data_IF_491341847839
#
_entry.id   IF_491341847839
#
_cell.length_a   1.000
_cell.length_b   1.000
_cell.length_c   1.000
_cell.angle_alpha   90.00
_cell.angle_beta   90.00
_cell.angle_gamma   90.00
#
_symmetry.space_group_name_H-M   'P 1'
#
loop_
_entity.id
_entity.type
_entity.pdbx_description
1 polymer ?
#
# COMPACT_ATOMS: atom_id res chain seq x y z
N UNK A 1 7.20 -2.18 10.15
CA UNK A 1 6.47 -1.39 10.65
C UNK A 1 5.45 -0.91 10.03
N UNK A 2 4.38 -1.24 10.82
CA UNK A 2 2.93 -1.53 10.70
C UNK A 2 2.37 0.46 10.73
N UNK A 3 1.47 0.89 9.67
CA UNK A 3 0.82 1.55 9.41
C UNK A 3 -0.87 1.65 9.51
N UNK A 4 -1.41 2.03 10.35
CA UNK A 4 -2.59 1.47 11.23
C UNK A 4 -3.86 2.94 10.68
N UNK A 5 -5.02 2.47 10.33
CA UNK A 5 -6.23 3.90 10.59
C UNK A 5 -6.30 3.77 11.85
N UNK A 6 -6.94 5.28 11.88
CA UNK A 6 -7.36 5.85 13.36
C UNK A 6 -8.06 5.29 14.23
N UNK A 7 -9.01 4.91 13.71
CA UNK A 7 -10.16 3.54 14.29
C UNK A 7 -10.13 2.79 13.65
N UNK A 8 -10.31 1.36 14.34
CA UNK A 8 -10.63 0.55 13.99
C UNK A 8 -12.03 -0.06 13.35
N UNK A 9 -11.74 -0.37 11.83
CA UNK A 9 -13.16 -0.35 11.08
C UNK A 9 -13.80 -2.15 11.12
N UNK A 10 -15.36 -2.14 10.71
CA UNK A 10 -16.04 -3.08 11.13
C UNK A 10 -15.82 -3.90 9.78
N UNK A 11 -16.12 -5.28 10.06
CA UNK A 11 -16.32 -6.66 9.43
C UNK A 11 -17.46 -6.46 8.43
N UNK A 12 -16.64 -7.12 7.39
CA UNK A 12 -18.31 -7.60 6.32
C UNK A 12 -18.66 -6.40 5.84
N UNK A 13 -18.03 -5.01 5.85
CA UNK A 13 -19.03 -4.32 5.13
C UNK A 13 -17.62 -3.47 4.25
N UNK A 14 -18.19 -2.56 3.23
CA UNK A 14 -17.27 -2.41 2.43
C UNK A 14 -16.78 -0.42 2.68
N UNK A 15 -15.45 -0.85 2.73
CA UNK A 15 -14.58 0.18 3.39
C UNK A 15 -13.55 1.06 2.15
N UNK A 16 -14.07 2.35 2.05
CA UNK A 16 -12.81 2.96 1.47
C UNK A 16 -11.31 3.35 1.70
N UNK A 17 -10.61 3.16 1.84
CA UNK A 17 -8.87 3.25 1.97
C UNK A 17 -8.13 3.81 0.65
N UNK A 18 -7.53 4.87 1.24
CA UNK A 18 -6.72 5.64 0.54
C UNK A 18 -5.60 5.92 0.80
N UNK A 19 -4.47 5.42 0.47
CA UNK A 19 -2.93 5.80 0.37
C UNK A 19 -2.00 6.59 -0.04
N UNK A 20 -1.61 7.78 0.53
CA UNK A 20 -0.21 8.54 -0.27
C UNK A 20 0.73 8.40 0.25
N UNK A 21 2.09 8.21 -0.62
CA UNK A 21 3.20 8.58 -0.17
C UNK A 21 4.32 9.20 -1.06
N UNK A 22 4.78 10.33 -0.29
CA UNK A 22 5.63 11.42 -0.57
C UNK A 22 7.08 11.40 -0.26
N UNK A 23 7.94 10.92 -0.70
CA UNK A 23 9.45 10.65 -0.38
C UNK A 23 9.25 10.57 0.78
N UNK A 24 9.35 10.81 2.29
CA UNK A 24 9.88 10.05 3.57
C UNK A 24 8.30 10.30 4.22
N UNK A 25 6.90 11.04 3.71
CA UNK A 25 6.11 11.19 4.33
C UNK A 25 5.02 10.04 3.82
N UNK A 26 4.03 9.81 4.72
CA UNK A 26 2.88 8.78 4.52
C UNK A 26 1.75 8.90 5.16
N UNK A 27 0.73 9.47 4.32
CA UNK A 27 -0.97 9.66 4.69
C UNK A 27 -1.73 8.58 4.39
N UNK A 28 -2.66 8.59 5.12
CA UNK A 28 -3.86 7.84 4.67
C UNK A 28 -5.35 8.15 5.47
N UNK A 29 -6.19 7.25 4.45
CA UNK A 29 -7.70 8.17 5.26
C UNK A 29 -8.23 6.88 5.02
N UNK A 30 -9.28 6.13 5.64
CA UNK A 30 -10.00 5.59 5.58
C UNK A 30 -11.55 6.06 6.26
N UNK A 31 -12.68 5.62 5.25
CA UNK A 31 -13.48 6.28 5.32
C UNK A 31 -13.89 8.01 5.53
N UNK A 32 -14.41 8.19 6.47
CA UNK A 32 -14.66 9.33 6.97
C UNK A 32 -13.76 9.81 8.23
N UNK A 33 -12.44 9.27 8.55
CA UNK A 33 -12.02 8.79 9.37
C UNK A 33 -11.18 9.87 9.16
N UNK A 34 -10.35 11.07 10.26
CA UNK A 34 -8.96 11.57 10.02
C UNK A 34 -7.98 10.92 9.55
N UNK A 35 -7.52 11.82 8.65
CA UNK A 35 -6.16 11.86 7.83
C UNK A 35 -4.96 10.96 9.24
N UNK A 36 -4.60 10.47 8.91
CA UNK A 36 -3.08 9.48 9.72
C UNK A 36 -1.76 9.86 8.86
N UNK A 37 -1.05 10.67 9.65
CA UNK A 37 0.01 10.40 8.84
C UNK A 37 1.32 10.30 9.30
N UNK A 38 2.17 10.05 8.81
CA UNK A 38 3.76 9.05 9.16
C UNK A 38 4.87 9.38 8.20
N UNK A 39 6.06 9.26 9.18
CA UNK A 39 7.38 9.48 8.08
C UNK A 39 8.61 8.23 8.41
N UNK A 40 8.91 7.92 7.50
CA UNK A 40 10.00 6.69 6.78
C UNK A 40 11.14 7.73 8.03
N UNK A 41 11.93 6.79 8.78
CA UNK A 41 13.48 7.01 9.65
C UNK A 41 14.34 7.17 8.16
N UNK A 42 14.14 6.60 7.27
CA UNK A 42 15.30 6.09 6.50
C UNK A 42 14.49 5.83 4.52
N UNK A 43 14.78 6.46 3.81
CA UNK A 43 15.03 6.28 2.30
C UNK A 43 16.22 5.44 1.93
N UNK A 44 15.98 3.80 2.22
CA UNK A 44 16.54 3.48 0.95
C UNK A 44 17.19 3.79 -0.65
N UNK A 45 17.00 4.24 -1.11
CA UNK A 45 17.19 4.39 -2.67
C UNK A 45 16.20 5.41 -2.72
N UNK A 46 15.83 5.50 -4.21
CA UNK A 46 14.55 5.98 -4.90
C UNK A 46 13.72 5.12 -5.42
N UNK A 47 12.33 5.16 -5.15
CA UNK A 47 11.25 4.20 -5.69
C UNK A 47 11.72 3.90 -6.71
N UNK A 48 12.72 3.33 -7.29
CA UNK A 48 12.68 3.57 -8.60
C UNK A 48 12.04 2.17 -9.65
N UNK A 49 11.93 0.97 -9.07
CA UNK A 49 11.28 -0.19 -9.75
C UNK A 49 10.30 -0.71 -9.12
N UNK A 50 8.75 -0.10 -9.80
CA UNK A 50 7.38 -0.21 -9.45
C UNK A 50 7.64 -2.01 -9.90
N UNK A 51 7.93 -2.48 -9.39
CA UNK A 51 7.95 -4.22 -9.60
C UNK A 51 6.44 -4.53 -9.33
N UNK A 52 6.55 -5.66 -9.56
CA UNK A 52 4.88 -6.36 -9.67
C UNK A 52 4.07 -6.36 -8.66
N UNK A 53 2.87 -5.61 -8.63
CA UNK A 53 1.86 -5.48 -7.58
C UNK A 53 1.40 -6.98 -7.76
N UNK A 54 1.21 -7.27 -6.34
CA UNK A 54 0.16 -8.14 -6.15
C UNK A 54 -0.88 -7.77 -5.53
N UNK A 55 -1.87 -8.23 -5.49
CA UNK A 55 -3.21 -7.91 -5.36
C UNK A 55 -3.90 -9.24 -4.04
N UNK A 56 -4.24 -9.07 -3.16
CA UNK A 56 -5.13 -10.49 -2.60
C UNK A 56 -4.55 -11.55 -2.09
N UNK A 57 -2.68 -11.86 -2.57
CA UNK A 57 -2.20 -12.48 -2.25
C UNK A 57 -0.98 -12.77 -3.60
N UNK A 58 -0.12 -13.83 -3.00
CA UNK A 58 0.98 -14.21 -4.05
C UNK A 58 1.29 -15.09 -3.37
N UNK A 59 1.55 -16.39 -4.02
CA UNK A 59 1.54 -17.89 -4.80
C UNK A 59 3.11 -17.79 -4.28
N UNK A 60 4.25 -17.63 -4.75
CA UNK A 60 5.41 -17.69 -5.19
C UNK A 60 5.89 -17.83 -3.50
N UNK A 61 7.66 -18.08 -3.64
CA UNK A 61 8.18 -17.78 -1.98
C UNK A 61 8.24 -16.19 -2.03
N UNK A 62 7.67 -15.99 -0.60
CA UNK A 62 7.81 -14.85 0.17
C UNK A 62 9.25 -14.19 0.76
N UNK A 63 9.97 -13.46 0.68
CA UNK A 63 11.00 -13.24 1.15
C UNK A 63 10.99 -13.11 2.44
N UNK A 64 11.78 -13.76 3.47
CA UNK A 64 12.44 -14.26 4.31
C UNK A 64 11.57 -13.14 5.38
N UNK A 65 11.95 -11.63 5.19
CA UNK A 65 11.65 -10.69 5.62
C UNK A 65 9.70 -10.35 6.21
N UNK A 66 9.20 -10.83 5.40
CA UNK A 66 7.83 -10.97 5.24
C UNK A 66 7.18 -11.72 6.22
N UNK A 67 6.23 -11.72 6.91
CA UNK A 67 5.52 -12.32 7.82
C UNK A 67 4.92 -13.78 6.84
N UNK A 68 4.80 -15.06 7.12
CA UNK A 68 3.55 -15.79 6.06
C UNK A 68 2.18 -15.42 6.49
N UNK A 69 1.93 -14.67 5.47
CA UNK A 69 0.53 -13.95 5.60
C UNK A 69 -0.27 -14.90 4.42
N UNK A 70 -1.48 -15.87 4.75
CA UNK A 70 -2.48 -16.34 4.10
C UNK A 70 -2.77 -14.92 3.10
N UNK A 71 -3.33 -15.71 1.59
CA UNK A 71 -3.65 -14.57 1.07
C UNK A 71 -5.01 -14.30 1.71
N UNK A 72 -5.15 -12.75 1.03
CA UNK A 72 -6.53 -12.12 1.70
C UNK A 72 -7.91 -12.79 1.13
N UNK A 73 -9.04 -13.14 2.36
CA UNK A 73 -9.71 -13.53 2.24
C UNK A 73 -11.27 -12.57 2.47
N UNK A 74 -12.10 -12.18 1.33
CA UNK A 74 -12.74 -11.42 1.21
C UNK A 74 -13.03 -10.44 -0.24
N UNK A 75 -13.88 -9.46 -0.41
CA UNK A 75 -13.75 -8.97 -1.84
C UNK A 75 -13.15 -7.49 -1.79
N UNK A 76 -12.35 -6.83 -2.61
CA UNK A 76 -11.83 -6.07 -3.31
C UNK A 76 -12.50 -5.51 -4.39
N UNK A 77 -12.35 -4.26 -4.65
CA UNK A 77 -12.99 -3.86 -5.25
C UNK A 77 -12.26 -2.37 -6.07
N UNK A 78 -12.33 -1.92 -6.83
CA UNK A 78 -11.79 -0.57 -7.71
C UNK A 78 -9.92 -0.13 -7.23
N UNK A 79 -9.58 -1.09 -7.53
CA UNK A 79 -8.12 -0.72 -6.67
C UNK A 79 -7.15 -0.31 -8.29
N UNK A 80 -6.71 0.71 -7.21
CA UNK A 80 -5.75 1.85 -8.01
C UNK A 80 -4.79 2.28 -7.73
N UNK A 81 -3.71 2.21 -8.36
CA UNK A 81 -2.81 2.61 -8.42
C UNK A 81 -1.86 3.99 -9.00
N UNK A 82 -1.87 5.34 -8.42
CA UNK A 82 -1.15 6.23 -9.11
C UNK A 82 0.50 6.70 -8.68
N UNK A 83 0.76 6.49 -9.61
CA UNK A 83 2.35 6.38 -9.98
C UNK A 83 2.98 7.55 -10.92
N UNK A 84 3.68 8.70 -10.57
CA UNK A 84 4.07 9.72 -11.03
C UNK A 84 5.35 9.49 -11.30
N UNK A 85 5.90 8.19 -11.55
CA UNK A 85 7.19 7.84 -11.73
C UNK A 85 7.37 7.68 -13.54
N UNK A 86 8.30 7.81 -13.79
CA UNK A 86 8.25 7.33 -15.50
C UNK A 86 8.65 5.97 -15.36
N UNK A 87 9.32 5.45 -14.64
CA UNK A 87 9.24 4.08 -14.73
C UNK A 87 8.23 3.35 -14.41
N UNK A 88 7.45 3.81 -14.01
CA UNK A 88 5.83 3.19 -13.60
C UNK A 88 4.59 3.72 -15.34
N UNK A 89 4.85 4.57 -16.14
CA UNK A 89 4.26 4.65 -17.38
C UNK A 89 4.67 4.01 -17.94
N UNK A 90 5.64 3.36 -18.50
CA UNK A 90 5.73 2.06 -19.29
C UNK A 90 7.20 3.13 -20.25
N UNK A 91 7.30 4.29 -20.06
CA UNK A 91 8.53 5.00 -20.96
C UNK A 91 10.00 4.48 -20.52
N UNK A 92 10.10 2.95 -21.32
CA UNK A 92 11.90 2.69 -21.17
C UNK A 92 12.49 3.74 -22.24
N UNK A 93 13.72 4.39 -21.55
CA UNK A 93 14.74 5.32 -22.01
C UNK A 93 15.24 4.12 -23.49
#
# INVERSE_FOLDING_TARGET
>A
MVFRSESPVTLHQWHRAEIWRTGKGILMKVDRQSWVESQLVSIRGPLTDPGILYVGGYDGELPLHLARVSGFHGCMKKVRRYCFLPSCLGMSS
#
